data_IF_944321648081
#
_entry.id   IF_944321648081
#
_cell.length_a   1.000
_cell.length_b   1.000
_cell.length_c   1.000
_cell.angle_alpha   90.00
_cell.angle_beta   90.00
_cell.angle_gamma   90.00
#
_symmetry.space_group_name_H-M   'P 1'
#
loop_
_entity.id
_entity.type
_entity.pdbx_description
1 polymer ?
#
# COMPACT_ATOMS: atom_id res chain seq x y z
N UNK A 1 33.01 -63.87 41.55
CA UNK A 1 32.50 -62.76 40.87
C UNK A 1 31.17 -63.15 39.72
N UNK A 2 30.15 -62.82 40.16
CA UNK A 2 28.85 -62.86 39.82
C UNK A 2 28.53 -60.96 39.69
N UNK A 3 28.73 -60.72 38.42
CA UNK A 3 28.46 -59.35 37.90
C UNK A 3 27.10 -58.84 38.23
N UNK A 4 26.31 -58.26 38.70
CA UNK A 4 24.19 -58.23 38.60
C UNK A 4 24.55 -57.36 37.68
N UNK A 5 23.71 -58.55 36.85
CA UNK A 5 22.63 -58.06 35.62
C UNK A 5 21.88 -57.22 36.47
N UNK A 6 21.91 -55.94 36.13
CA UNK A 6 20.97 -54.82 36.52
C UNK A 6 20.09 -54.86 35.45
N UNK A 7 18.53 -55.43 35.50
CA UNK A 7 17.63 -55.48 34.63
C UNK A 7 16.77 -54.62 35.03
N UNK A 8 17.18 -53.23 34.16
CA UNK A 8 16.24 -51.83 34.19
C UNK A 8 14.75 -52.59 34.30
N UNK A 9 14.36 -51.86 35.30
CA UNK A 9 12.62 -52.31 35.59
C UNK A 9 11.93 -51.47 34.23
N UNK A 10 10.25 -52.21 34.03
CA UNK A 10 9.81 -52.10 32.79
C UNK A 10 9.03 -51.01 33.09
N UNK A 11 8.89 -50.55 34.44
CA UNK A 11 8.35 -48.86 35.01
C UNK A 11 9.52 -48.05 33.97
N UNK A 12 10.86 -48.07 34.68
CA UNK A 12 11.99 -47.25 34.12
C UNK A 12 11.98 -47.15 32.82
N UNK A 13 11.68 -48.08 32.03
CA UNK A 13 11.62 -48.03 30.87
C UNK A 13 10.19 -47.20 30.38
N UNK A 14 9.40 -47.25 30.62
CA UNK A 14 7.77 -46.74 30.91
C UNK A 14 8.21 -45.21 30.63
N UNK A 15 8.91 -44.46 32.21
CA UNK A 15 9.08 -43.51 32.25
C UNK A 15 9.72 -42.60 31.48
N UNK A 16 11.11 -43.49 30.83
CA UNK A 16 12.02 -42.40 30.43
C UNK A 16 11.52 -42.83 28.78
N UNK A 17 10.31 -42.97 28.25
CA UNK A 17 9.90 -43.33 27.22
C UNK A 17 8.92 -41.85 27.03
N UNK A 18 8.27 -42.01 28.48
CA UNK A 18 7.27 -40.90 28.62
C UNK A 18 8.19 -39.30 28.91
N UNK A 19 9.17 -39.21 29.95
CA UNK A 19 9.53 -38.17 29.41
C UNK A 19 10.39 -37.54 28.19
N UNK A 20 10.96 -38.43 27.22
CA UNK A 20 10.97 -38.10 26.24
C UNK A 20 9.93 -37.56 25.19
N UNK A 21 9.16 -38.52 25.04
CA UNK A 21 7.96 -38.14 24.44
C UNK A 21 7.21 -36.62 24.61
N UNK A 22 7.21 -36.37 25.71
CA UNK A 22 7.05 -35.05 26.45
C UNK A 22 7.50 -33.90 25.91
N UNK A 23 8.91 -34.13 26.60
CA UNK A 23 10.52 -33.05 26.01
C UNK A 23 9.88 -32.98 24.35
N UNK A 24 9.64 -34.47 23.52
CA UNK A 24 9.98 -34.12 21.97
C UNK A 24 9.18 -33.38 21.67
N UNK A 25 7.73 -33.52 22.13
CA UNK A 25 7.28 -32.69 21.72
C UNK A 25 7.08 -31.58 21.90
N UNK A 26 7.19 -30.68 23.38
CA UNK A 26 7.69 -29.74 23.79
C UNK A 26 8.21 -29.18 22.60
N UNK A 27 9.35 -29.92 22.55
CA UNK A 27 10.70 -29.10 21.73
C UNK A 27 10.25 -28.32 20.34
N UNK A 28 9.35 -29.96 19.84
CA UNK A 28 8.56 -29.54 18.45
C UNK A 28 7.64 -28.47 18.34
N UNK A 29 6.91 -28.25 18.99
CA UNK A 29 5.92 -27.49 19.46
C UNK A 29 7.04 -25.88 19.65
N UNK A 30 7.92 -25.46 20.46
CA UNK A 30 9.01 -24.82 20.68
C UNK A 30 9.31 -24.14 19.19
N UNK A 31 9.49 -25.20 18.10
CA UNK A 31 10.35 -25.08 17.05
C UNK A 31 9.29 -24.47 15.97
N UNK A 32 7.86 -24.90 15.75
CA UNK A 32 7.28 -24.44 15.08
C UNK A 32 6.19 -23.27 15.21
N UNK A 33 6.26 -22.84 16.91
CA UNK A 33 5.88 -21.45 17.06
C UNK A 33 7.39 -20.30 16.89
N UNK A 34 8.28 -20.65 16.87
CA UNK A 34 9.42 -19.59 17.01
C UNK A 34 9.72 -19.45 15.42
N UNK A 35 9.46 -20.32 14.44
CA UNK A 35 9.44 -20.33 13.01
C UNK A 35 8.64 -19.63 12.60
N UNK A 36 7.19 -19.90 12.70
CA UNK A 36 6.18 -18.99 12.56
C UNK A 36 6.28 -17.69 12.75
N UNK A 37 6.66 -17.12 14.23
CA UNK A 37 7.30 -15.77 14.91
C UNK A 37 7.87 -15.00 13.53
N UNK A 38 9.48 -16.20 13.92
CA UNK A 38 10.66 -15.71 12.96
C UNK A 38 10.08 -15.03 11.42
N UNK A 39 9.35 -15.73 10.78
CA UNK A 39 8.62 -15.46 9.40
C UNK A 39 8.04 -14.46 9.47
N UNK A 40 6.47 -13.81 10.58
CA UNK A 40 6.06 -13.08 10.75
C UNK A 40 7.41 -11.86 10.73
N UNK A 41 7.81 -11.87 11.58
CA UNK A 41 9.03 -10.64 12.23
C UNK A 41 9.97 -10.72 10.32
N UNK A 42 10.53 -10.94 9.93
CA UNK A 42 10.87 -11.34 8.73
C UNK A 42 10.24 -10.41 7.49
N UNK A 43 8.77 -10.93 7.62
CA UNK A 43 7.95 -10.40 6.74
C UNK A 43 7.95 -8.79 6.61
N UNK A 44 7.46 -8.53 8.20
CA UNK A 44 7.42 -7.02 8.76
C UNK A 44 8.70 -6.02 8.39
N UNK A 45 9.66 -6.76 8.45
CA UNK A 45 10.74 -6.23 8.82
C UNK A 45 11.34 -5.70 6.89
N UNK A 46 11.01 -6.79 5.76
CA UNK A 46 11.27 -6.53 4.71
C UNK A 46 10.22 -5.14 3.91
N UNK A 47 9.21 -5.95 4.56
CA UNK A 47 8.43 -4.44 3.99
C UNK A 47 8.63 -2.98 4.46
N UNK A 48 8.76 -2.80 5.80
CA UNK A 48 9.57 -1.44 6.37
C UNK A 48 10.74 -1.03 5.44
N UNK A 49 11.58 -2.04 5.35
CA UNK A 49 13.12 -1.48 4.77
C UNK A 49 12.40 -1.30 3.28
N UNK A 50 11.65 -1.38 2.82
CA UNK A 50 11.07 -1.42 1.53
C UNK A 50 10.47 0.15 1.13
N UNK A 51 9.52 -0.26 2.03
CA UNK A 51 8.84 1.14 2.77
C UNK A 51 9.77 2.79 2.92
N UNK A 52 10.95 2.56 3.46
CA UNK A 52 11.55 3.62 4.00
C UNK A 52 12.33 3.86 2.50
N UNK A 53 12.53 3.25 1.46
CA UNK A 53 13.70 3.24 0.52
C UNK A 53 12.80 3.79 -0.69
N UNK A 54 11.26 3.67 -0.81
CA UNK A 54 10.59 4.27 -1.53
C UNK A 54 10.08 5.53 -1.31
N UNK A 55 9.85 5.42 0.06
CA UNK A 55 9.21 6.76 0.47
C UNK A 55 10.26 8.00 0.55
N UNK A 56 11.12 7.92 0.55
CA UNK A 56 12.61 8.54 0.64
C UNK A 56 12.78 8.60 -1.02
N UNK A 57 12.52 8.12 -2.00
CA UNK A 57 13.18 8.32 -3.05
C UNK A 57 11.62 9.19 -3.91
N UNK A 58 10.29 8.94 -3.18
CA UNK A 58 9.25 9.79 -3.65
C UNK A 58 9.53 11.21 -2.93
N UNK A 59 9.97 11.36 -1.72
CA UNK A 59 10.36 12.93 -1.14
C UNK A 59 11.38 13.40 -2.00
N UNK A 60 12.81 12.64 -2.23
CA UNK A 60 13.30 13.58 -3.24
C UNK A 60 12.77 14.08 -4.16
N UNK A 61 12.03 13.02 -4.81
CA UNK A 61 11.07 13.88 -6.30
C UNK A 61 10.63 15.33 -5.96
N UNK A 62 9.18 14.88 -5.04
CA UNK A 62 8.46 16.01 -3.95
C UNK A 62 9.18 17.31 -3.74
N UNK A 63 10.20 16.98 -2.83
CA UNK A 63 11.61 18.48 -2.89
C UNK A 63 12.31 19.24 -3.81
N UNK A 64 11.45 18.16 -4.88
CA UNK A 64 12.41 19.31 -6.64
C UNK A 64 10.87 19.48 -6.90
N UNK A 65 9.74 19.25 -6.66
CA UNK A 65 8.64 19.62 -6.97
C UNK A 65 8.75 21.02 -7.80
N UNK A 66 8.22 21.08 -9.08
CA UNK A 66 8.08 22.78 -9.40
C UNK A 66 6.83 23.34 -9.16
N UNK A 67 6.62 24.52 -8.31
CA UNK A 67 5.33 24.95 -8.14
C UNK A 67 4.92 25.24 -9.42
N UNK A 68 3.16 25.74 -8.83
CA UNK A 68 2.28 25.92 -10.35
C UNK A 68 3.21 27.25 -11.03
N UNK A 69 3.29 28.46 -10.46
CA UNK A 69 3.70 29.11 -10.66
C UNK A 69 4.74 29.65 -11.85
N UNK A 70 5.80 28.64 -11.49
CA UNK A 70 6.72 28.27 -12.80
C UNK A 70 6.03 27.54 -13.64
N UNK A 71 4.95 26.88 -13.65
CA UNK A 71 4.51 25.76 -14.82
C UNK A 71 4.90 24.07 -14.57
N UNK A 72 5.03 24.28 -13.02
CA UNK A 72 4.96 22.84 -12.38
C UNK A 72 3.07 22.38 -12.58
N UNK A 73 3.63 21.13 -12.63
CA UNK A 73 1.96 20.13 -12.45
C UNK A 73 2.10 19.07 -11.41
N UNK A 74 0.91 18.20 -10.89
CA UNK A 74 0.94 17.27 -10.23
C UNK A 74 -0.56 16.50 -10.60
N UNK A 75 -0.21 15.36 -11.34
CA UNK A 75 -1.22 14.70 -11.28
C UNK A 75 -1.65 13.29 -11.27
N UNK A 76 -2.94 12.36 -9.91
CA UNK A 76 -2.97 11.15 -10.36
C UNK A 76 -4.28 10.85 -10.93
N UNK A 77 -3.96 9.77 -11.43
CA UNK A 77 -4.95 8.98 -11.95
C UNK A 77 -5.13 7.57 -11.59
N UNK A 78 -6.50 6.94 -12.14
CA UNK A 78 -7.06 5.17 -11.22
C UNK A 78 -6.32 4.75 -12.28
N UNK A 79 -5.31 3.58 -12.18
CA UNK A 79 -4.68 2.49 -13.35
C UNK A 79 -5.86 1.27 -13.56
N UNK A 80 -6.32 0.80 -12.14
CA UNK A 80 -6.94 -0.25 -12.18
C UNK A 80 -8.26 -0.38 -10.91
N UNK A 81 -8.75 -1.62 -11.24
CA UNK A 81 -10.28 -2.11 -10.57
C UNK A 81 -9.88 -2.17 -8.96
N UNK A 82 -8.77 -2.43 -8.72
CA UNK A 82 -8.03 -2.40 -7.34
C UNK A 82 -7.56 -0.69 -6.75
N UNK A 83 -7.95 -0.15 -7.04
CA UNK A 83 -7.71 1.70 -6.90
C UNK A 83 -6.54 1.95 -7.30
N UNK A 84 -5.35 0.94 -7.87
CA UNK A 84 -3.80 1.96 -7.80
C UNK A 84 -4.13 3.03 -8.74
N UNK A 85 -3.15 4.15 -8.62
CA UNK A 85 -2.93 5.09 -9.02
C UNK A 85 -1.57 5.21 -9.87
N UNK A 86 -1.55 6.38 -11.07
CA UNK A 86 0.01 6.76 -11.56
C UNK A 86 -0.26 7.99 -11.06
N UNK A 87 0.81 8.55 -10.43
CA UNK A 87 1.08 9.28 -10.24
C UNK A 87 2.00 10.39 -11.13
N UNK A 88 2.04 11.78 -11.36
CA UNK A 88 3.52 12.00 -12.84
C UNK A 88 2.72 13.67 -12.16
N UNK A 89 4.28 13.94 -11.79
CA UNK A 89 4.85 15.40 -11.65
C UNK A 89 5.91 15.91 -12.49
N UNK A 90 5.91 17.16 -12.37
CA UNK A 90 7.02 18.11 -12.86
C UNK A 90 8.06 18.16 -11.79
N UNK A 91 9.27 17.70 -11.73
CA UNK A 91 10.47 18.15 -11.24
C UNK A 91 11.86 19.04 -11.38
N UNK A 92 12.33 19.54 -10.76
CA UNK A 92 13.79 20.11 -11.33
C UNK A 92 14.93 18.84 -11.62
N UNK A 93 15.71 19.00 -12.81
CA UNK A 93 16.65 17.93 -13.03
C UNK A 93 17.70 18.08 -11.93
N UNK A 94 18.15 17.20 -11.02
CA UNK A 94 19.24 17.23 -9.95
C UNK A 94 20.62 17.53 -10.96
N UNK A 95 21.04 17.21 -12.02
CA UNK A 95 22.11 17.24 -12.90
C UNK A 95 21.72 18.12 -13.71
N UNK A 96 22.48 19.41 -12.99
CA UNK A 96 22.83 20.78 -13.81
C UNK A 96 23.71 21.03 -14.81
N UNK A 97 24.63 19.84 -14.75
CA UNK A 97 25.06 19.70 -16.54
C UNK A 97 24.55 19.28 -17.60
N UNK A 98 23.51 18.51 -17.81
CA UNK A 98 22.64 18.04 -18.41
C UNK A 98 21.80 19.36 -18.89
N UNK A 99 21.83 20.32 -18.62
CA UNK A 99 21.03 21.60 -18.83
C UNK A 99 22.08 22.42 -19.99
N UNK A 100 20.94 22.62 -21.16
CA UNK A 100 21.51 23.06 -22.22
C UNK A 100 21.40 24.66 -22.47
N UNK A 101 21.69 25.31 -23.39
CA UNK A 101 22.04 26.52 -23.60
C UNK A 101 20.64 27.33 -23.69
N UNK A 102 19.81 26.68 -24.10
CA UNK A 102 18.36 26.86 -24.49
C UNK A 102 17.22 26.05 -23.50
N UNK A 103 18.06 26.39 -22.10
CA UNK A 103 17.41 25.22 -20.96
C UNK A 103 16.50 23.57 -20.91
N UNK A 104 16.51 23.26 -22.00
CA UNK A 104 16.20 21.81 -22.01
C UNK A 104 17.50 20.95 -21.30
N UNK A 105 16.65 20.05 -20.49
CA UNK A 105 17.69 19.46 -19.20
C UNK A 105 17.08 19.94 -18.19
N UNK A 106 16.91 21.03 -17.89
CA UNK A 106 16.28 21.54 -16.25
C UNK A 106 15.07 21.19 -15.48
N UNK A 107 14.47 20.72 -16.59
CA UNK A 107 13.42 19.70 -15.75
C UNK A 107 12.85 18.21 -16.50
N UNK A 108 12.27 17.52 -15.00
CA UNK A 108 12.04 16.21 -15.12
C UNK A 108 10.56 15.85 -15.19
N UNK A 109 9.49 15.45 -16.17
CA UNK A 109 8.70 14.35 -15.72
C UNK A 109 8.82 13.37 -15.50
N UNK A 110 8.30 12.99 -13.79
CA UNK A 110 8.33 11.65 -13.57
C UNK A 110 7.16 10.95 -13.21
N UNK A 111 6.93 9.35 -12.83
CA UNK A 111 5.65 8.90 -13.24
C UNK A 111 6.09 7.62 -12.19
N UNK A 112 5.35 7.31 -10.97
CA UNK A 112 5.27 6.47 -10.10
C UNK A 112 4.25 5.77 -10.57
N UNK A 113 3.92 4.11 -10.48
CA UNK A 113 2.97 3.54 -10.60
C UNK A 113 3.59 1.91 -9.88
N UNK A 114 2.33 1.18 -9.99
CA UNK A 114 2.34 -0.53 -9.57
C UNK A 114 1.92 -1.14 -10.93
N UNK A 115 3.26 -1.97 -11.21
CA UNK A 115 3.33 -2.50 -12.17
C UNK A 115 2.50 -4.07 -11.62
N UNK A 116 0.84 -4.19 -12.40
CA UNK A 116 0.57 -5.30 -11.97
C UNK A 116 0.54 -6.55 -13.26
N UNK A 117 1.53 -6.69 -14.25
CA UNK A 117 2.06 -7.42 -15.11
C UNK A 117 2.06 -8.67 -14.52
N UNK A 118 2.41 -8.91 -13.76
CA UNK A 118 3.02 -10.12 -12.83
C UNK A 118 1.75 -10.18 -11.08
N UNK A 119 1.31 -10.26 -11.20
CA UNK A 119 -0.18 -10.31 -10.26
C UNK A 119 0.88 -11.29 -9.00
N UNK A 120 1.71 -11.99 -8.94
CA UNK A 120 2.38 -12.54 -7.83
C UNK A 120 3.63 -11.59 -7.70
N UNK A 121 4.15 -10.51 -8.27
CA UNK A 121 5.16 -10.30 -7.52
C UNK A 121 4.91 -8.52 -8.10
N UNK A 122 4.05 -7.93 -7.75
CA UNK A 122 3.78 -6.24 -7.85
C UNK A 122 4.88 -6.04 -7.72
N UNK A 123 5.11 -4.86 -8.67
CA UNK A 123 6.88 -4.13 -8.41
C UNK A 123 5.89 -2.28 -8.51
N UNK A 124 6.65 -1.69 -7.93
CA UNK A 124 6.51 -0.17 -7.78
C UNK A 124 7.47 -0.02 -8.97
N UNK A 125 7.23 1.02 -9.75
CA UNK A 125 8.16 1.59 -11.13
C UNK A 125 7.85 3.03 -10.79
N UNK A 126 9.15 3.70 -11.22
CA UNK A 126 9.69 5.12 -11.00
C UNK A 126 9.88 4.82 -12.96
N UNK A 127 9.26 5.89 -13.68
CA UNK A 127 9.45 6.38 -15.09
C UNK A 127 9.96 7.57 -15.32
N UNK A 128 10.55 8.08 -16.20
CA UNK A 128 11.23 9.74 -16.17
C UNK A 128 11.10 9.86 -17.71
N UNK A 129 11.05 11.14 -18.15
CA UNK A 129 11.61 11.98 -19.17
C UNK A 129 11.92 12.65 -18.98
N UNK A 130 12.41 13.96 -20.28
CA UNK A 130 12.52 15.17 -20.09
C UNK A 130 11.63 16.30 -20.33
N UNK A 131 10.80 16.87 -19.49
CA UNK A 131 9.73 17.81 -19.49
C UNK A 131 10.13 18.98 -20.68
N UNK A 132 9.06 19.98 -20.97
CA UNK A 132 9.33 20.67 -21.68
C UNK A 132 9.48 21.74 -20.47
N UNK A 133 10.09 23.38 -20.93
CA UNK A 133 10.20 24.65 -19.93
C UNK A 133 9.13 25.41 -19.99
N UNK A 134 8.62 25.64 -21.21
CA UNK A 134 7.54 26.15 -21.69
C UNK A 134 6.08 26.04 -21.72
N UNK A 135 5.58 24.83 -21.34
CA UNK A 135 4.43 24.62 -21.64
C UNK A 135 3.55 24.12 -20.35
N UNK A 136 3.20 25.05 -19.73
CA UNK A 136 1.93 25.37 -18.83
C UNK A 136 0.88 24.57 -19.03
N UNK A 137 1.25 23.58 -20.21
CA UNK A 137 -0.15 23.00 -20.45
C UNK A 137 0.06 21.68 -20.25
N UNK A 138 -0.61 20.74 -18.73
CA UNK A 138 -0.35 19.45 -18.53
C UNK A 138 -1.00 18.34 -19.64
N UNK A 139 -1.60 18.94 -20.45
CA UNK A 139 -2.38 17.91 -21.37
C UNK A 139 -1.28 17.30 -22.36
N UNK A 140 -0.32 17.92 -22.63
CA UNK A 140 1.02 18.00 -23.74
C UNK A 140 2.07 17.01 -22.84
N UNK A 141 2.05 17.15 -21.59
CA UNK A 141 3.47 16.70 -20.92
C UNK A 141 2.63 15.54 -19.64
N UNK A 142 1.62 15.30 -19.68
CA UNK A 142 0.93 14.64 -18.62
C UNK A 142 -0.36 13.98 -19.02
N UNK A 143 -0.85 13.83 -19.92
CA UNK A 143 -1.95 13.17 -20.56
C UNK A 143 -1.98 11.96 -21.58
N UNK A 144 -0.52 11.73 -22.08
CA UNK A 144 -0.48 10.77 -23.49
C UNK A 144 0.44 10.30 -22.70
N UNK A 145 -0.12 9.06 -21.57
CA UNK A 145 0.71 7.50 -21.56
C UNK A 145 1.59 7.62 -21.23
N UNK A 146 2.32 6.99 -20.42
CA UNK A 146 3.62 6.51 -20.21
C UNK A 146 4.28 5.60 -20.97
N UNK A 147 4.08 5.50 -22.44
CA UNK A 147 4.64 4.99 -23.33
C UNK A 147 5.61 5.95 -23.69
N UNK A 148 6.64 5.52 -23.96
CA UNK A 148 8.00 5.68 -23.83
C UNK A 148 8.76 6.80 -23.02
N UNK A 149 8.29 6.22 -21.79
CA UNK A 149 8.93 6.18 -20.06
C UNK A 149 9.23 5.35 -20.14
N UNK A 150 11.06 5.11 -20.32
CA UNK A 150 11.80 3.96 -19.28
C UNK A 150 11.76 3.85 -17.82
N UNK A 151 10.64 2.67 -17.49
CA UNK A 151 10.49 2.00 -16.01
C UNK A 151 11.29 1.28 -15.25
N UNK A 152 11.95 2.40 -14.43
CA UNK A 152 12.80 1.31 -13.46
C UNK A 152 12.14 0.90 -11.84
N UNK A 153 11.97 -0.75 -11.89
CA UNK A 153 11.95 -1.13 -10.38
C UNK A 153 12.51 -0.37 -9.22
N UNK A 154 11.50 0.18 -8.68
CA UNK A 154 11.83 0.85 -7.24
C UNK A 154 11.97 0.64 -6.61
N UNK A 155 10.70 -0.20 -6.12
CA UNK A 155 10.27 -1.21 -5.18
C UNK A 155 9.62 -2.68 -5.25
N UNK A 156 9.81 -4.02 -4.39
CA UNK A 156 9.37 -5.49 -5.17
C UNK A 156 7.95 -5.29 -3.80
N UNK A 157 7.14 -6.43 -3.77
CA UNK A 157 5.81 -6.47 -3.50
C UNK A 157 5.29 -5.09 -2.73
N UNK A 158 5.53 -3.84 -3.58
CA UNK A 158 4.39 -2.87 -3.83
C UNK A 158 2.87 -3.10 -4.12
N UNK A 159 1.67 -4.13 -3.66
CA UNK A 159 0.73 -4.49 -4.24
C UNK A 159 -0.46 -3.17 -3.99
N UNK A 160 -0.17 -2.30 -3.82
CA UNK A 160 -0.88 -1.02 -3.65
C UNK A 160 -0.37 0.26 -3.68
N UNK A 161 -0.49 1.29 -4.53
CA UNK A 161 -0.04 2.47 -4.89
C UNK A 161 -1.35 3.87 -4.96
N UNK A 162 -1.39 4.84 -4.23
CA UNK A 162 -2.52 5.59 -4.52
C UNK A 162 -2.12 7.04 -3.46
N UNK A 163 -2.99 7.82 -4.40
CA UNK A 163 -2.86 9.19 -3.99
C UNK A 163 -4.12 10.67 -4.02
N UNK A 164 -3.16 10.82 -2.76
CA UNK A 164 -5.00 11.80 -2.23
C UNK A 164 -4.30 13.16 -2.73
N UNK A 165 -5.34 14.33 -2.73
CA UNK A 165 -4.82 15.67 -3.43
C UNK A 165 -5.57 16.44 -2.16
N UNK A 166 -4.92 17.33 -0.92
CA UNK A 166 -5.73 18.32 -0.57
C UNK A 166 -5.42 19.89 -1.50
N UNK A 167 -6.91 20.39 -1.73
CA UNK A 167 -6.84 22.24 -2.42
C UNK A 167 -6.47 22.93 -0.57
N UNK A 168 -7.08 23.00 0.53
CA UNK A 168 -6.90 23.54 1.26
C UNK A 168 -5.80 23.40 2.42
N UNK A 169 -4.98 24.96 2.24
CA UNK A 169 -3.64 24.76 2.96
C UNK A 169 -3.72 24.92 4.95
N UNK A 170 -4.73 24.14 4.99
CA UNK A 170 -4.68 24.37 6.74
C UNK A 170 -3.88 22.96 6.97
N UNK A 171 -2.79 24.17 7.80
CA UNK A 171 -1.96 23.14 8.58
C UNK A 171 -2.46 22.24 9.45
N UNK A 172 -3.74 21.98 9.96
CA UNK A 172 -4.45 20.71 10.54
C UNK A 172 -4.66 19.71 9.73
N UNK A 173 -4.33 19.67 8.48
CA UNK A 173 -4.36 18.55 7.88
C UNK A 173 -2.80 17.85 7.49
N UNK A 174 -2.10 18.09 8.38
CA UNK A 174 -1.00 17.46 8.39
C UNK A 174 -0.20 16.28 8.98
N UNK A 175 -1.28 15.65 9.69
CA UNK A 175 -1.44 14.31 10.39
C UNK A 175 -1.95 12.94 9.62
N UNK A 176 -1.47 12.07 9.39
CA UNK A 176 -2.24 11.24 8.90
C UNK A 176 -3.53 10.99 9.07
N UNK A 177 -3.91 11.13 10.45
CA UNK A 177 -5.10 10.69 11.26
C UNK A 177 -6.64 11.66 10.66
N UNK A 178 -5.97 12.80 10.42
CA UNK A 178 -7.01 13.99 9.51
C UNK A 178 -7.41 13.45 8.31
N UNK A 179 -6.80 12.52 7.33
CA UNK A 179 -7.17 12.07 6.28
C UNK A 179 -8.37 10.69 6.40
N UNK A 180 -8.78 10.40 7.41
CA UNK A 180 -9.09 9.11 7.90
C UNK A 180 -10.13 9.18 8.76
N UNK A 181 -10.70 10.75 9.47
CA UNK A 181 -11.72 10.44 10.27
C UNK A 181 -12.52 11.99 10.61
N UNK A 182 -13.90 12.32 10.06
CA UNK A 182 -14.43 13.34 10.44
C UNK A 182 -14.89 13.34 11.69
N UNK A 183 -15.17 14.45 12.34
CA UNK A 183 -15.78 14.45 13.58
C UNK A 183 -17.02 13.27 14.19
N UNK A 184 -17.61 12.66 13.01
CA UNK A 184 -18.13 11.60 13.87
C UNK A 184 -17.55 9.85 13.64
N UNK A 185 -16.22 9.96 13.16
CA UNK A 185 -15.07 8.93 13.27
C UNK A 185 -15.58 7.62 11.81
N UNK A 186 -16.15 8.40 10.99
CA UNK A 186 -16.40 7.87 9.42
C UNK A 186 -15.21 8.21 8.76
N UNK A 187 -14.51 7.26 7.78
CA UNK A 187 -13.59 7.74 7.01
C UNK A 187 -14.42 8.40 5.77
N UNK A 188 -14.53 9.55 6.39
CA UNK A 188 -15.39 10.88 5.21
C UNK A 188 -14.15 11.84 4.58
N UNK A 189 -13.88 12.15 3.31
CA UNK A 189 -13.29 13.10 3.11
C UNK A 189 -14.36 14.50 3.52
N UNK A 190 -13.54 15.62 3.64
CA UNK A 190 -14.57 17.22 3.24
C UNK A 190 -15.21 17.55 2.20
N UNK A 191 -16.53 17.03 3.28
CA UNK A 191 -17.27 17.69 2.46
C UNK A 191 -17.23 19.18 2.78
N UNK A 192 -16.55 19.98 1.64
CA UNK A 192 -16.48 21.45 1.75
C UNK A 192 -17.93 22.04 2.26
N UNK A 193 -17.96 22.45 3.32
CA UNK A 193 -18.91 23.30 3.89
C UNK A 193 -19.69 24.01 3.13
N UNK A 194 -20.91 24.11 2.89
CA UNK A 194 -21.93 24.99 2.13
C UNK A 194 -22.01 25.10 0.71
N UNK A 195 -21.80 23.79 0.08
CA UNK A 195 -23.09 24.13 -1.09
C UNK A 195 -23.80 22.87 -1.00
N UNK A 196 -25.20 22.79 -1.14
CA UNK A 196 -26.30 21.42 -1.65
C UNK A 196 -25.80 20.87 -3.08
N UNK A 197 -24.87 21.88 -3.70
CA UNK A 197 -24.52 21.14 -5.15
C UNK A 197 -23.70 19.92 -5.13
N UNK A 198 -22.50 19.87 -4.16
CA UNK A 198 -21.55 18.49 -4.21
C UNK A 198 -22.27 17.76 -2.97
N UNK A 199 -22.90 17.40 -2.68
CA UNK A 199 -23.41 16.80 -1.33
C UNK A 199 -23.46 15.12 -1.80
N UNK A 200 -22.51 14.93 -2.77
CA UNK A 200 -22.57 13.70 -3.12
C UNK A 200 -21.47 13.04 -3.85
N UNK A 201 -20.14 13.55 -3.22
CA UNK A 201 -18.62 13.05 -4.07
C UNK A 201 -18.78 11.78 -2.84
N UNK A 202 -19.46 11.09 -2.83
CA UNK A 202 -18.90 9.75 -2.65
C UNK A 202 -18.75 9.09 -3.81
N UNK A 203 -17.82 8.15 -3.80
CA UNK A 203 -17.42 7.30 -4.99
C UNK A 203 -18.31 6.82 -5.82
N UNK A 204 -18.98 7.34 -6.23
CA UNK A 204 -19.73 6.40 -6.97
C UNK A 204 -18.59 5.72 -8.37
N UNK A 205 -19.18 4.12 -8.37
CA UNK A 205 -18.16 3.59 -9.26
C UNK A 205 -18.43 4.06 -10.91
N UNK A 206 -17.51 4.67 -11.79
CA UNK A 206 -17.22 5.38 -12.58
C UNK A 206 -17.34 6.71 -12.89
N UNK A 207 -17.68 6.82 -11.36
CA UNK A 207 -16.62 8.88 -11.27
C UNK A 207 -16.01 8.57 -11.18
N UNK A 208 -14.37 8.89 -11.56
CA UNK A 208 -13.08 9.90 -11.65
C UNK A 208 -12.67 10.57 -11.02
N UNK A 209 -11.62 10.80 -10.14
CA UNK A 209 -11.24 11.56 -10.18
C UNK A 209 -10.40 11.63 -11.15
N UNK A 210 -10.90 11.82 -12.21
CA UNK A 210 -10.34 12.30 -13.49
C UNK A 210 -9.82 13.64 -13.21
N UNK A 211 -8.83 14.03 -13.77
CA UNK A 211 -9.32 15.87 -13.59
C UNK A 211 -10.19 16.22 -14.14
N UNK A 212 -10.61 17.21 -13.42
CA UNK A 212 -12.14 18.00 -14.10
C UNK A 212 -10.27 18.50 -15.35
N UNK A 213 -11.03 17.85 -17.00
CA UNK A 213 -10.31 18.01 -17.92
C UNK A 213 -10.23 19.41 -17.71
N UNK A 214 -8.76 19.87 -18.70
CA UNK A 214 -7.39 20.44 -18.51
C UNK A 214 -8.19 21.85 -17.99
N UNK A 215 -7.74 22.21 -16.62
CA UNK A 215 -7.94 23.65 -15.95
C UNK A 215 -9.61 23.42 -15.92
N UNK A 216 -10.09 23.99 -14.32
CA UNK A 216 -10.57 24.96 -14.41
C UNK A 216 -9.53 26.31 -14.25
N UNK A 217 -10.13 26.82 -15.12
CA UNK A 217 -8.91 27.95 -15.28
C UNK A 217 -8.60 28.52 -14.08
N UNK A 218 -8.48 28.61 -13.16
CA UNK A 218 -8.95 28.97 -11.60
C UNK A 218 -8.32 27.26 -10.94
N UNK A 219 -8.34 26.31 -11.05
CA UNK A 219 -7.68 25.30 -9.98
C UNK A 219 -6.69 25.47 -9.75
N UNK A 220 -6.86 25.64 -7.86
CA UNK A 220 -5.51 25.84 -7.00
C UNK A 220 -4.20 25.08 -7.26
N UNK A 221 -3.16 24.86 -7.36
CA UNK A 221 -1.99 23.97 -7.35
C UNK A 221 -2.28 23.18 -5.52
N UNK A 222 -2.62 21.97 -5.47
CA UNK A 222 -2.49 20.81 -4.04
C UNK A 222 -1.69 21.86 -3.10
N UNK A 223 -1.85 22.02 -1.49
CA UNK A 223 -1.49 22.61 -0.54
C UNK A 223 -1.07 21.44 0.01
N UNK A 224 -1.62 20.41 -0.11
CA UNK A 224 -0.52 18.91 0.45
C UNK A 224 -0.90 17.69 -0.28
N UNK A 225 -0.51 16.73 -0.51
CA UNK A 225 -0.90 15.26 -0.39
C UNK A 225 -0.44 14.20 0.43
N UNK A 226 -1.35 13.37 0.11
CA UNK A 226 -0.72 12.19 0.96
C UNK A 226 -0.91 10.55 -0.23
N UNK A 227 0.34 10.17 0.34
CA UNK A 227 0.88 8.74 -0.74
C UNK A 227 0.19 7.42 0.26
N UNK A 228 -0.17 6.68 -0.28
CA UNK A 228 -0.53 5.38 0.47
C UNK A 228 -0.02 4.50 -0.16
N UNK A 229 0.87 3.35 0.26
CA UNK A 229 1.87 2.65 -0.03
C UNK A 229 1.69 1.08 0.65
N UNK A 230 0.50 -0.23 0.31
CA UNK A 230 0.62 -1.73 0.67
C UNK A 230 1.59 -2.37 -0.17
N UNK A 231 2.31 -2.72 1.14
CA UNK A 231 3.39 -3.50 0.81
C UNK A 231 3.67 -4.98 1.33
N UNK A 232 3.40 -6.10 1.02
CA UNK A 232 3.87 -7.40 1.68
C UNK A 232 5.20 -7.52 1.33
N UNK A 233 6.38 -6.91 1.09
CA UNK A 233 7.66 -7.26 1.34
C UNK A 233 7.97 -8.12 0.14
N UNK A 234 9.09 -8.00 -0.01
CA UNK A 234 9.71 -8.61 -1.04
C UNK A 234 10.24 -10.56 -0.13
N UNK A 235 9.54 -11.01 0.34
CA UNK A 235 9.44 -11.90 0.95
C UNK A 235 8.49 -13.27 0.59
N UNK A 236 9.76 -14.28 0.22
CA UNK A 236 8.62 -16.03 -0.09
C UNK A 236 8.05 -16.07 1.47
N UNK A 237 7.81 -15.22 2.73
CA UNK A 237 7.02 -15.40 3.77
C UNK A 237 5.99 -14.21 3.74
N UNK A 238 5.75 -13.55 2.84
CA UNK A 238 4.49 -13.10 2.73
C UNK A 238 3.25 -13.93 2.80
N UNK A 239 2.32 -13.71 3.65
CA UNK A 239 0.76 -14.27 4.45
C UNK A 239 0.08 -14.54 3.26
N UNK A 240 -0.24 -16.06 2.40
CA UNK A 240 -1.61 -16.07 1.84
C UNK A 240 -2.02 -16.85 2.39
N UNK A 241 -3.42 -16.75 1.88
CA UNK A 241 -4.76 -17.79 2.87
C UNK A 241 -5.68 -17.37 1.54
N UNK A 242 -6.51 -18.45 1.45
CA UNK A 242 -7.88 -18.45 0.24
C UNK A 242 -9.44 -18.60 1.24
N UNK A 243 -9.96 -17.83 0.73
CA UNK A 243 -11.66 -17.12 1.34
C UNK A 243 -12.25 -18.37 1.85
N UNK A 244 -12.68 -18.86 2.69
CA UNK A 244 -13.90 -20.04 2.88
C UNK A 244 -15.25 -19.99 3.13
N UNK A 245 -15.86 -18.21 3.57
CA UNK A 245 -16.54 -17.72 4.20
C UNK A 245 -16.73 -16.29 4.04
N UNK A 246 -17.35 -15.56 3.05
CA UNK A 246 -17.39 -14.08 3.12
C UNK A 246 -18.74 -13.38 3.41
N UNK A 247 -18.56 -12.80 4.51
CA UNK A 247 -19.88 -11.78 4.50
C UNK A 247 -19.64 -10.53 4.94
N UNK A 248 -20.38 -9.29 5.06
CA UNK A 248 -19.77 -7.96 5.22
C UNK A 248 -19.09 -7.49 6.09
N UNK A 249 -19.21 -8.17 7.34
CA UNK A 249 -18.69 -7.93 8.12
C UNK A 249 -17.63 -8.96 8.75
N UNK A 250 -17.28 -9.65 8.29
CA UNK A 250 -16.46 -11.02 8.54
C UNK A 250 -15.88 -11.91 7.37
N UNK A 251 -14.77 -12.52 6.94
CA UNK A 251 -14.46 -12.93 5.78
C UNK A 251 -13.36 -14.02 6.86
N UNK A 252 -13.37 -15.43 6.65
CA UNK A 252 -13.34 -16.27 6.91
C UNK A 252 -11.97 -16.68 6.07
N UNK A 253 -10.58 -17.02 6.02
CA UNK A 253 -9.42 -17.57 5.49
C UNK A 253 -9.19 -18.57 6.23
N UNK A 254 -8.27 -19.46 5.02
CA UNK A 254 -7.48 -21.07 5.16
C UNK A 254 -6.28 -20.34 4.74
N UNK A 255 -5.29 -20.80 5.69
CA UNK A 255 -3.99 -20.95 5.03
C UNK A 255 -3.29 -19.93 5.28
N UNK A 256 -3.78 -18.86 6.09
CA UNK A 256 -3.31 -17.70 6.44
C UNK A 256 -2.62 -17.77 7.74
N UNK A 257 -1.42 -17.68 8.08
CA UNK A 257 -0.20 -17.74 9.14
C UNK A 257 0.26 -16.50 9.14
N UNK A 258 0.35 -16.27 10.53
CA UNK A 258 1.40 -14.49 11.01
C UNK A 258 0.86 -13.18 9.95
N UNK A 259 -0.60 -13.10 9.66
CA UNK A 259 -1.19 -12.27 9.93
C UNK A 259 -1.50 -10.32 11.32
N UNK A 260 -0.52 -9.58 10.41
CA UNK A 260 -0.69 -8.34 11.21
C UNK A 260 -1.87 -8.26 12.35
N UNK A 261 -2.22 -7.94 13.33
CA UNK A 261 -3.30 -7.61 13.71
C UNK A 261 -3.15 -6.18 14.57
N UNK A 262 -2.34 -5.25 13.59
CA UNK A 262 -2.26 -4.08 13.93
C UNK A 262 -3.27 -3.09 13.68
N UNK A 263 -3.37 -2.43 13.90
CA UNK A 263 -4.74 -1.30 13.56
C UNK A 263 -4.50 -0.54 12.52
N UNK A 264 -4.94 -0.63 11.01
CA UNK A 264 -4.54 -0.18 9.34
C UNK A 264 -4.05 -1.42 8.72
N UNK A 265 -4.12 -2.49 8.97
CA UNK A 265 -3.45 -3.79 8.71
C UNK A 265 -4.97 -3.69 7.51
N UNK A 266 -4.47 -4.06 6.32
CA UNK A 266 -5.36 -4.64 4.85
C UNK A 266 -5.17 -6.05 4.17
N UNK A 267 -5.95 -6.48 3.83
CA UNK A 267 -6.07 -7.81 3.07
C UNK A 267 -6.57 -7.26 1.80
N UNK A 268 -6.26 -8.19 0.42
CA UNK A 268 -6.80 -7.89 -0.70
C UNK A 268 -7.31 -9.19 -1.03
N UNK A 269 -8.77 -8.92 -1.66
CA UNK A 269 -9.39 -10.33 -1.92
C UNK A 269 -9.87 -9.95 -3.49
N UNK A 270 -8.98 -10.36 -3.98
CA UNK A 270 -9.43 -10.53 -5.54
C UNK A 270 -8.75 -8.74 -6.27
N UNK A 271 -9.94 -8.09 -6.18
CA UNK A 271 -9.62 -6.42 -7.25
C UNK A 271 -10.30 -5.68 -5.35
N UNK A 272 -10.46 -6.47 -4.44
CA UNK A 272 -11.08 -5.55 -3.37
C UNK A 272 -9.94 -5.59 -2.07
N UNK A 273 -9.33 -4.34 -1.95
CA UNK A 273 -8.78 -3.99 -0.66
C UNK A 273 -9.74 -4.12 0.49
N UNK A 274 -9.29 -4.70 1.82
CA UNK A 274 -9.93 -4.59 2.98
C UNK A 274 -9.48 -4.31 4.31
N UNK A 275 -9.80 -3.20 4.93
CA UNK A 275 -9.33 -2.89 6.17
C UNK A 275 -10.01 -3.73 6.87
N UNK A 276 -9.14 -4.03 7.72
CA UNK A 276 -9.21 -4.94 9.22
C UNK A 276 -8.93 -4.58 10.43
N UNK A 277 -9.73 -4.77 12.07
CA UNK A 277 -9.27 -4.19 12.91
C UNK A 277 -8.31 -5.34 13.96
N UNK A 278 -8.88 -6.58 13.06
CA UNK A 278 -8.06 -7.67 13.86
C UNK A 278 -8.41 -9.13 13.07
N UNK A 279 -7.63 -10.26 13.44
CA UNK A 279 -7.39 -11.65 13.08
C UNK A 279 -7.33 -12.46 14.05
N UNK A 280 -8.11 -13.28 14.09
CA UNK A 280 -8.53 -14.23 15.25
C UNK A 280 -9.45 -15.71 14.84
N UNK A 281 -9.26 -16.22 15.01
CA UNK A 281 -9.47 -17.85 14.45
C UNK A 281 -10.02 -18.24 13.41
N UNK A 282 -9.01 -17.77 12.56
CA UNK A 282 -9.20 -17.06 10.70
C UNK A 282 -9.73 -16.53 10.06
N UNK A 283 -10.62 -15.56 10.67
CA UNK A 283 -11.53 -14.77 10.19
C UNK A 283 -11.20 -13.32 11.00
N UNK A 284 -10.92 -12.10 9.85
CA UNK A 284 -11.01 -11.07 9.78
C UNK A 284 -12.21 -10.42 10.37
N UNK A 285 -11.76 -9.76 11.26
CA UNK A 285 -12.79 -8.49 12.12
C UNK A 285 -12.99 -7.03 11.00
N UNK A 286 -13.95 -7.19 10.05
CA UNK A 286 -13.96 -6.22 9.06
C UNK A 286 -14.97 -4.98 9.75
N UNK A 287 -14.15 -3.73 9.71
CA UNK A 287 -15.18 -2.84 10.32
C UNK A 287 -16.09 -1.99 9.08
N UNK A 288 -17.18 -1.58 9.76
CA UNK A 288 -17.82 -1.15 8.58
C UNK A 288 -17.94 -0.34 7.71
N UNK A 289 -16.37 0.21 7.53
CA UNK A 289 -16.08 0.77 6.16
C UNK A 289 -15.13 0.31 6.00
N UNK A 290 -14.42 -0.85 6.66
CA UNK A 290 -13.54 -1.90 6.25
C UNK A 290 -13.25 -2.31 4.55
N UNK A 291 -14.39 -2.24 3.92
CA UNK A 291 -14.47 -3.14 2.69
C UNK A 291 -14.52 -1.85 1.61
N UNK A 292 -14.05 -1.98 0.52
CA UNK A 292 -13.86 -1.06 -0.81
C UNK A 292 -13.21 -0.27 -0.22
N UNK A 293 -11.85 -0.16 0.45
CA UNK A 293 -10.34 0.43 0.99
C UNK A 293 -9.69 0.82 -0.18
N UNK A 294 -9.13 2.01 0.04
CA UNK A 294 -8.42 2.68 -1.54
C UNK A 294 -8.91 2.52 -2.71
N UNK A 295 -10.28 2.70 -2.67
CA UNK A 295 -11.09 3.05 -3.79
C UNK A 295 -11.36 1.34 -4.55
N UNK A 296 -11.08 0.47 -4.32
CA UNK A 296 -11.41 -0.67 -4.99
C UNK A 296 -12.94 -1.09 -5.26
N UNK A 297 -13.31 -1.38 -6.99
CA UNK A 297 -14.44 -1.24 -7.26
C UNK A 297 -15.10 -2.27 -6.37
N UNK A 298 -14.61 -3.30 -5.90
CA UNK A 298 -15.23 -4.66 -5.95
C UNK A 298 -16.48 -4.00 -4.46
N UNK A 299 -17.42 -4.44 -4.25
CA UNK A 299 -18.48 -4.26 -2.83
C UNK A 299 -18.94 -5.74 -2.80
N UNK A 300 -18.74 -7.01 -3.44
CA UNK A 300 -19.04 -8.06 -3.58
C UNK A 300 -19.07 -8.96 -2.09
N UNK A 301 -19.52 -10.06 -2.42
CA UNK A 301 -19.48 -11.47 -1.39
C UNK A 301 -18.24 -12.31 -2.59
N UNK A 302 -16.91 -12.35 -1.82
CA UNK A 302 -15.86 -13.04 -2.48
C UNK A 302 -16.23 -14.19 -2.73
N UNK A 303 -16.06 -15.07 -3.34
CA UNK A 303 -16.40 -16.73 -4.00
C UNK A 303 -15.23 -17.35 -3.18
N UNK A 304 -15.80 -18.89 -2.56
CA UNK A 304 -14.96 -19.37 -1.91
C UNK A 304 -13.63 -20.11 -2.57
N UNK A 305 -12.03 -19.83 -2.09
CA UNK A 305 -11.23 -19.89 -2.68
C UNK A 305 -10.53 -18.91 -3.13
N UNK A 306 -10.84 -17.95 -3.67
CA UNK A 306 -10.13 -16.24 -3.46
C UNK A 306 -9.06 -16.10 -3.00
N UNK A 307 -8.19 -15.89 -3.75
CA UNK A 307 -7.04 -15.87 -2.89
C UNK A 307 -6.78 -14.17 -1.99
N UNK A 308 -6.31 -14.78 -0.97
CA UNK A 308 -6.28 -13.34 0.31
C UNK A 308 -4.97 -13.18 -0.13
N UNK A 309 -4.22 -12.09 0.15
CA UNK A 309 -2.83 -11.03 0.39
C UNK A 309 -3.17 -10.25 1.41
N UNK A 310 -1.90 -10.35 2.19
CA UNK A 310 -1.98 -9.01 3.30
C UNK A 310 -0.98 -8.30 2.68
N UNK A 311 -1.36 -7.39 3.71
CA UNK A 311 0.02 -5.82 3.26
C UNK A 311 -0.22 -4.93 4.43
N UNK A 312 1.16 -4.40 4.91
CA UNK A 312 0.97 -3.62 5.68
C UNK A 312 1.20 -1.97 5.03
N UNK A 313 -0.17 -0.97 5.30
CA UNK A 313 0.13 0.06 4.89
C UNK A 313 1.07 1.14 5.67
N UNK A 314 2.07 1.91 4.77
CA UNK A 314 2.33 2.84 4.59
C UNK A 314 1.89 4.30 3.83
N UNK A 315 2.16 5.38 4.61
CA UNK A 315 1.73 6.57 4.44
C UNK A 315 2.58 7.62 4.36
N UNK A 316 2.83 8.71 3.28
CA UNK A 316 3.18 10.04 3.27
C UNK A 316 2.29 10.95 3.61
N UNK A 317 2.48 12.31 3.86
CA UNK A 317 1.86 13.11 4.06
C UNK A 317 2.79 14.23 3.89
N UNK A 318 2.95 15.19 2.55
CA UNK A 318 3.64 16.40 2.68
C UNK A 318 2.82 17.45 2.19
N UNK A 319 3.20 18.41 2.60
CA UNK A 319 2.78 19.85 1.99
C UNK A 319 3.40 20.15 0.59
N UNK A 320 2.68 20.40 -0.18
CA UNK A 320 2.85 21.09 -1.47
C UNK A 320 3.58 22.46 -1.61
N UNK A 321 4.68 23.20 -2.40
CA UNK A 321 5.03 24.26 -3.18
C UNK A 321 4.02 25.51 -3.37
#
# INVERSE_FOLDING_TARGET
>A
MRCPRMAMTLIEILVSVMIFSVVGLAMMAILLTSTELFRRGEYGRAATDSSISILAAIEDDLDRLVPAANGGFVAATIQDDSGNCMLAMKIESRDKSLITKDGVGRRLAVFWRVNVSDPKHPVLERGQRWAKDSDGDPDNDAETDGDNVSWTPTGIGCMHFSVWFSGDADAARLSPSDWTTDAAGDDIWPQDGGSAAYASIQPVPGTPYDFIAPHPATGAFPSAMRIVLVLSGDSRYAPKGTVVSDTRTAIRVAGLGGASTLRGSVAQVGDEWIAYDGFADGEFQVPATGRQHFRSIFAGAHPRGAAVKLGEMYSLVRSLP
#
